data_IF_582571947736
#
_entry.id   IF_582571947736
#
_cell.length_a   1.000
_cell.length_b   1.000
_cell.length_c   1.000
_cell.angle_alpha   90.00
_cell.angle_beta   90.00
_cell.angle_gamma   90.00
#
_symmetry.space_group_name_H-M   'P 1'
#
loop_
_entity.id
_entity.type
_entity.pdbx_description
1 polymer ?
#
# COMPACT_ATOMS: atom_id res chain seq x y z
N UNK A 1 -11.96 29.11 -4.71
CA UNK A 1 -11.75 29.64 -6.08
C UNK A 1 -10.59 28.88 -6.37
N UNK A 2 -10.62 27.80 -7.06
CA UNK A 2 -9.05 26.58 -7.53
C UNK A 2 -8.08 27.44 -7.99
N UNK A 3 -6.74 27.47 -7.05
CA UNK A 3 -5.78 28.71 -7.58
C UNK A 3 -5.31 27.88 -8.56
N UNK A 4 -4.57 28.37 -9.75
CA UNK A 4 -4.20 27.91 -11.15
C UNK A 4 -2.84 26.71 -10.41
N UNK A 5 -2.17 26.94 -9.19
CA UNK A 5 -1.25 26.15 -8.51
C UNK A 5 -2.21 24.78 -8.38
N UNK A 6 -3.46 24.78 -8.14
CA UNK A 6 -3.95 23.16 -7.02
C UNK A 6 -4.53 22.58 -8.17
N UNK A 7 -4.68 22.60 -9.22
CA UNK A 7 -5.12 21.75 -10.51
C UNK A 7 -4.64 21.41 -11.43
N UNK A 8 -3.69 22.43 -12.13
CA UNK A 8 -2.52 22.09 -13.30
C UNK A 8 -1.23 21.64 -13.07
N UNK A 9 -0.82 22.46 -12.16
CA UNK A 9 0.65 22.60 -11.62
C UNK A 9 0.94 21.17 -11.25
N UNK A 10 0.01 20.53 -10.28
CA UNK A 10 -0.05 18.87 -9.67
C UNK A 10 -0.58 18.05 -10.95
N UNK A 11 -0.99 17.93 -11.50
CA UNK A 11 -0.95 16.70 -12.80
C UNK A 11 -0.09 17.14 -13.51
N UNK A 12 1.14 17.68 -13.72
CA UNK A 12 2.16 17.80 -14.65
C UNK A 12 3.34 17.52 -14.14
N UNK A 13 3.24 17.91 -12.50
CA UNK A 13 3.87 17.32 -11.43
C UNK A 13 3.96 15.43 -10.69
N UNK A 14 2.96 15.13 -11.11
CA UNK A 14 2.43 14.21 -10.76
C UNK A 14 3.25 13.16 -11.07
N UNK A 15 3.78 12.94 -12.33
CA UNK A 15 4.31 11.78 -12.91
C UNK A 15 6.01 12.08 -12.44
N UNK A 16 6.49 12.97 -11.79
CA UNK A 16 8.00 12.99 -11.59
C UNK A 16 7.59 13.19 -10.05
N UNK A 17 6.17 13.57 -9.43
CA UNK A 17 6.20 12.90 -7.85
C UNK A 17 6.52 11.28 -7.80
N UNK A 18 5.61 10.70 -9.04
CA UNK A 18 5.65 9.15 -8.43
C UNK A 18 6.96 8.91 -8.87
N UNK A 19 8.19 9.30 -9.96
CA UNK A 19 8.86 9.02 -10.00
C UNK A 19 10.14 8.71 -8.99
N UNK A 20 10.10 10.12 -8.13
CA UNK A 20 10.88 10.71 -6.84
C UNK A 20 10.72 9.65 -5.81
N UNK A 21 9.08 9.31 -5.70
CA UNK A 21 8.32 8.95 -4.54
C UNK A 21 9.40 6.97 -4.75
N UNK A 22 9.23 6.64 -6.03
CA UNK A 22 9.88 5.08 -5.82
C UNK A 22 10.92 5.27 -6.03
N UNK A 23 11.94 6.17 -6.61
CA UNK A 23 13.34 6.05 -7.04
C UNK A 23 13.66 6.22 -5.12
N UNK A 24 12.86 6.69 -4.40
CA UNK A 24 13.79 6.84 -3.01
C UNK A 24 13.22 5.80 -2.11
N UNK A 25 11.91 5.33 -2.39
CA UNK A 25 11.32 4.04 -1.47
C UNK A 25 12.49 2.84 -2.16
N UNK A 26 13.09 2.88 -3.61
CA UNK A 26 13.80 1.07 -3.83
C UNK A 26 15.02 1.66 -3.49
N UNK A 27 15.63 2.85 -3.62
CA UNK A 27 17.01 3.36 -2.97
C UNK A 27 17.18 2.46 -1.68
N UNK A 28 16.28 3.05 -0.97
CA UNK A 28 16.04 2.83 0.69
C UNK A 28 16.18 1.44 0.27
N UNK A 29 15.33 0.71 0.03
CA UNK A 29 14.90 -0.80 0.01
C UNK A 29 16.34 -1.44 -0.39
N UNK A 30 17.11 -1.48 -1.08
CA UNK A 30 18.46 -1.66 -1.61
C UNK A 30 19.83 -1.60 -0.62
N UNK A 31 19.85 -0.27 -0.20
CA UNK A 31 20.58 0.03 1.06
C UNK A 31 20.68 -1.10 2.19
N UNK A 32 19.40 -1.23 2.44
CA UNK A 32 18.99 -1.65 3.84
C UNK A 32 18.82 -2.84 3.55
N UNK A 33 18.51 -3.80 2.62
CA UNK A 33 18.95 -4.68 2.19
C UNK A 33 20.20 -6.03 1.39
N UNK A 34 20.91 -4.45 1.25
CA UNK A 34 22.23 -4.68 0.72
C UNK A 34 22.43 -5.84 -0.59
N UNK A 35 21.25 -6.01 -1.16
CA UNK A 35 21.48 -7.06 -2.28
C UNK A 35 22.34 -6.96 -3.61
N UNK A 36 22.73 -5.94 -3.84
CA UNK A 36 23.79 -5.73 -4.49
C UNK A 36 25.01 -5.38 -4.18
N UNK A 37 24.76 -6.10 -3.06
CA UNK A 37 26.74 -5.70 -2.24
C UNK A 37 26.88 -4.97 -1.74
N UNK A 38 26.06 -3.54 -1.35
CA UNK A 38 26.24 -2.58 -0.92
C UNK A 38 27.50 -1.65 -1.39
N UNK A 39 27.31 -1.54 -2.77
CA UNK A 39 28.07 -0.84 -3.08
C UNK A 39 27.15 0.43 -3.68
N UNK A 40 26.73 1.87 -2.85
CA UNK A 40 26.22 2.95 -3.13
C UNK A 40 25.43 3.50 -4.55
N UNK A 41 26.62 3.28 -5.24
CA UNK A 41 26.80 3.74 -6.59
C UNK A 41 25.91 2.81 -7.29
N UNK A 42 25.89 0.96 -6.98
CA UNK A 42 25.17 0.55 -7.83
C UNK A 42 23.78 0.40 -7.28
N UNK A 43 23.40 0.72 -6.25
CA UNK A 43 22.20 1.04 -5.58
C UNK A 43 21.49 1.87 -6.22
N UNK A 44 22.41 3.10 -6.54
CA UNK A 44 21.42 4.36 -7.39
C UNK A 44 21.34 3.94 -8.61
N UNK A 45 22.22 3.38 -9.01
CA UNK A 45 21.62 2.84 -10.62
C UNK A 45 20.63 1.88 -10.47
N UNK A 46 20.22 1.41 -10.12
CA UNK A 46 19.47 0.10 -10.21
C UNK A 46 18.15 0.74 -9.58
N UNK A 47 18.04 1.68 -8.86
CA UNK A 47 16.92 2.31 -8.22
C UNK A 47 16.22 2.94 -9.54
N UNK A 48 17.86 3.91 -9.75
CA UNK A 48 16.90 4.78 -11.16
C UNK A 48 16.16 4.30 -12.18
N UNK A 49 17.27 3.05 -12.71
CA UNK A 49 16.19 2.38 -13.78
C UNK A 49 15.33 1.76 -13.47
N UNK A 50 14.80 1.31 -11.97
CA UNK A 50 13.52 0.42 -11.63
C UNK A 50 12.18 1.84 -11.66
N UNK A 51 13.18 3.15 -11.12
CA UNK A 51 12.05 4.21 -11.04
C UNK A 51 11.68 4.99 -12.56
N UNK A 52 12.80 4.58 -13.42
CA UNK A 52 12.00 4.81 -15.23
C UNK A 52 11.50 4.19 -15.70
N UNK A 53 11.94 2.88 -15.30
CA UNK A 53 10.47 1.69 -15.97
C UNK A 53 8.89 2.18 -15.19
N UNK A 54 9.30 2.37 -14.25
CA UNK A 54 7.52 2.51 -13.38
C UNK A 54 7.41 3.80 -14.19
N UNK A 55 8.13 4.91 -14.31
CA UNK A 55 7.16 6.40 -15.47
C UNK A 55 6.27 5.41 -16.58
N UNK A 56 7.17 4.45 -16.97
CA UNK A 56 6.15 3.64 -18.55
C UNK A 56 4.65 3.23 -17.84
N UNK A 57 4.79 3.07 -16.96
CA UNK A 57 3.57 2.02 -16.56
C UNK A 57 2.30 3.10 -16.19
N UNK A 58 1.22 3.45 -16.36
CA UNK A 58 0.69 4.20 -16.04
C UNK A 58 -0.57 3.59 -14.88
N UNK A 59 -0.22 1.91 -14.64
CA UNK A 59 -0.76 2.28 -13.67
C UNK A 59 -0.11 2.09 -12.20
N UNK A 60 1.78 2.61 -12.12
CA UNK A 60 1.95 3.04 -11.17
C UNK A 60 2.20 4.44 -11.07
N UNK A 61 1.64 5.22 -11.91
CA UNK A 61 1.54 6.48 -12.09
C UNK A 61 -0.40 6.95 -11.31
N UNK A 62 -1.36 5.87 -11.37
CA UNK A 62 -2.20 5.98 -10.83
C UNK A 62 -2.46 5.10 -8.95
N UNK A 63 -1.38 4.42 -9.17
CA UNK A 63 -1.14 3.78 -7.91
C UNK A 63 -0.58 4.95 -6.91
N UNK A 64 0.94 5.93 -6.97
CA UNK A 64 0.90 6.54 -6.54
C UNK A 64 0.08 7.49 -6.31
N UNK A 65 -0.49 8.27 -7.00
CA UNK A 65 -1.94 9.22 -6.92
C UNK A 65 -2.79 8.89 -6.39
N UNK A 66 -3.20 7.93 -6.05
CA UNK A 66 -3.81 7.33 -5.18
C UNK A 66 -3.58 7.02 -3.48
N UNK A 67 -2.07 6.83 -3.23
CA UNK A 67 -1.17 6.81 -2.39
C UNK A 67 -1.36 7.74 -1.67
N UNK A 68 -0.80 9.07 -2.67
CA UNK A 68 -1.05 10.31 -2.21
C UNK A 68 -2.07 11.31 -1.58
N UNK A 69 -3.10 11.15 -1.97
CA UNK A 69 -4.59 11.33 -1.59
C UNK A 69 -4.68 10.66 -0.05
N UNK A 70 -4.45 9.64 0.22
CA UNK A 70 -4.35 8.61 1.44
C UNK A 70 -3.64 9.39 2.39
N UNK A 71 -2.04 9.68 1.71
CA UNK A 71 -1.04 9.87 2.52
C UNK A 71 -1.18 11.58 3.55
N UNK A 72 -1.86 12.41 2.28
CA UNK A 72 -2.12 13.77 2.69
C UNK A 72 -3.31 13.71 3.90
N UNK A 73 -4.12 12.79 4.11
CA UNK A 73 -5.38 12.35 4.68
C UNK A 73 -4.34 12.04 6.02
N UNK A 74 -4.06 11.14 5.87
CA UNK A 74 -3.45 10.75 7.27
C UNK A 74 -2.38 11.78 7.80
N UNK A 75 -1.98 12.41 7.24
CA UNK A 75 -0.93 12.96 7.71
C UNK A 75 -1.97 14.24 8.37
N UNK A 76 -2.37 14.99 8.21
CA UNK A 76 -3.35 16.29 8.13
C UNK A 76 -4.41 15.21 9.64
N UNK A 77 -4.23 13.80 9.35
CA UNK A 77 -5.36 13.22 10.97
C UNK A 77 -3.92 13.57 11.97
N UNK A 78 -2.87 12.97 11.80
CA UNK A 78 -1.74 12.83 12.67
C UNK A 78 -1.60 14.19 13.26
N UNK A 79 -1.23 14.91 12.63
CA UNK A 79 -1.37 16.61 13.05
C UNK A 79 -2.04 17.09 13.72
N UNK A 80 -3.69 17.11 13.37
CA UNK A 80 -4.77 17.48 13.95
C UNK A 80 -5.04 16.70 15.42
N UNK A 81 -4.59 15.19 15.58
CA UNK A 81 -3.93 14.50 16.85
C UNK A 81 -2.68 14.73 17.95
N UNK A 82 -1.84 15.53 17.14
CA UNK A 82 -0.66 15.85 17.75
C UNK A 82 -0.83 17.31 18.23
N UNK A 83 -1.76 18.00 17.52
CA UNK A 83 -2.01 19.47 18.09
C UNK A 83 -3.29 19.38 19.27
N UNK A 84 -4.09 18.44 19.17
CA UNK A 84 -5.34 18.40 20.39
C UNK A 84 -4.60 17.69 21.61
N UNK A 85 -3.43 16.88 21.76
CA UNK A 85 -2.44 16.49 22.38
C UNK A 85 -1.54 17.62 23.45
N UNK A 86 -1.17 18.40 21.86
CA UNK A 86 -0.43 19.50 22.70
C UNK A 86 -1.30 20.70 22.77
N UNK A 87 -2.63 20.72 23.28
CA UNK A 87 -3.21 22.15 23.90
C UNK A 87 -4.45 21.48 25.18
N UNK A 88 -4.35 20.20 24.37
CA UNK A 88 -4.79 19.24 26.14
C UNK A 88 -4.15 19.18 27.56
N UNK A 89 -3.86 19.68 28.23
CA UNK A 89 -2.73 19.19 29.46
C UNK A 89 -2.05 17.73 29.27
N UNK A 90 -0.73 17.71 28.58
CA UNK A 90 0.08 16.76 28.53
C UNK A 90 0.08 15.85 29.37
N UNK A 91 -0.17 14.71 29.53
CA UNK A 91 0.33 13.41 30.69
C UNK A 91 0.33 12.12 29.96
N UNK A 92 -1.06 11.54 29.96
CA UNK A 92 -1.15 10.45 30.02
C UNK A 92 -1.89 9.35 28.63
N UNK A 93 -1.87 9.72 27.59
CA UNK A 93 -2.13 9.25 26.30
C UNK A 93 -1.26 8.76 25.98
N UNK A 94 0.16 9.24 25.81
CA UNK A 94 1.29 9.29 24.97
C UNK A 94 1.90 7.96 25.89
N UNK A 95 1.69 7.46 26.78
CA UNK A 95 1.67 5.69 27.25
C UNK A 95 1.43 4.80 27.09
N UNK A 96 -0.17 5.14 26.33
CA UNK A 96 -1.09 3.98 26.65
C UNK A 96 -0.22 3.59 25.11
N UNK A 97 0.19 1.83 25.13
CA UNK A 97 0.13 1.23 24.07
C UNK A 97 -0.66 1.05 22.94
N UNK A 98 -1.89 1.45 23.45
CA UNK A 98 -2.82 1.61 22.49
C UNK A 98 -2.97 2.12 21.44
N UNK A 99 -2.31 3.46 21.58
CA UNK A 99 -2.50 4.59 20.22
C UNK A 99 -1.83 3.99 19.29
N UNK A 100 -0.38 3.69 19.84
CA UNK A 100 0.55 3.42 18.68
C UNK A 100 -0.03 2.33 17.53
N UNK A 101 -0.72 1.01 18.69
CA UNK A 101 -1.16 -0.17 17.48
C UNK A 101 -2.65 0.14 16.81
N UNK A 102 -3.51 1.56 17.20
CA UNK A 102 -4.47 1.86 16.10
C UNK A 102 -3.84 2.43 15.24
N UNK A 103 -3.26 2.87 15.41
CA UNK A 103 -2.27 4.01 13.57
C UNK A 103 -1.78 3.10 12.94
N UNK A 104 -0.99 2.12 13.41
CA UNK A 104 -0.31 1.02 12.58
C UNK A 104 -1.62 -0.04 12.08
N UNK A 105 -2.70 -0.07 12.71
CA UNK A 105 -3.82 -0.81 12.39
C UNK A 105 -4.49 -0.24 10.80
N UNK A 106 -4.94 1.49 11.49
CA UNK A 106 -5.17 1.80 10.40
C UNK A 106 -4.28 2.04 8.69
N UNK A 107 -3.05 2.17 9.21
CA UNK A 107 -2.24 2.34 8.00
C UNK A 107 -2.23 0.71 6.99
N UNK A 108 -2.23 -0.47 8.15
CA UNK A 108 -2.54 -1.70 6.96
C UNK A 108 -3.61 -1.53 6.49
N UNK A 109 -4.47 -1.37 6.72
CA UNK A 109 -6.06 -1.10 6.28
C UNK A 109 -6.11 -0.75 5.11
N UNK A 110 -5.90 0.61 5.28
CA UNK A 110 -5.64 2.06 4.12
C UNK A 110 -4.92 1.77 2.84
N UNK A 111 -3.11 0.53 3.29
CA UNK A 111 -2.83 0.00 2.46
C UNK A 111 -3.46 -0.75 1.55
N UNK A 112 -4.01 -1.74 2.04
CA UNK A 112 -4.65 -2.87 2.14
C UNK A 112 -5.95 -1.94 0.50
N UNK A 113 -6.86 -1.29 0.88
CA UNK A 113 -7.95 -0.38 0.13
C UNK A 113 -7.03 -0.26 -0.63
N UNK A 114 -5.70 0.44 -0.91
CA UNK A 114 -5.11 1.40 -1.92
C UNK A 114 -4.84 0.04 -2.96
N UNK A 115 -4.06 -0.64 -2.50
CA UNK A 115 -3.39 -1.88 -3.39
C UNK A 115 -4.69 -2.55 -4.13
N UNK A 116 -5.68 -2.83 -2.99
CA UNK A 116 -6.73 -3.10 -3.91
C UNK A 116 -8.13 -2.34 -4.82
N UNK A 117 -7.77 -0.95 -4.80
CA UNK A 117 -8.00 -0.08 -5.67
C UNK A 117 -7.47 -0.01 -6.83
N UNK A 118 -5.97 0.30 -6.41
CA UNK A 118 -5.24 -0.29 -7.80
C UNK A 118 -5.26 -1.07 -8.70
N UNK A 119 -4.96 -2.25 -8.14
CA UNK A 119 -4.60 -3.24 -8.89
C UNK A 119 -5.84 -4.42 -8.66
N UNK A 120 -6.86 -4.16 -8.01
CA UNK A 120 -8.12 -4.88 -8.22
C UNK A 120 -8.26 -4.99 -9.99
N UNK A 121 -8.63 -4.19 -10.61
CA UNK A 121 -8.75 -4.23 -12.16
C UNK A 121 -8.02 -5.33 -12.93
N UNK A 122 -6.40 -5.35 -12.21
CA UNK A 122 -6.10 -6.28 -12.75
C UNK A 122 -5.77 -7.34 -12.47
N UNK A 123 -6.38 -7.82 -11.57
CA UNK A 123 -6.73 -8.92 -11.17
C UNK A 123 -8.19 -10.25 -10.85
N UNK A 124 -8.98 -9.04 -11.40
CA UNK A 124 -10.50 -8.99 -11.73
C UNK A 124 -10.87 -8.27 -12.87
N UNK A 125 -10.01 -8.45 -14.07
CA UNK A 125 -10.33 -7.01 -15.31
C UNK A 125 -12.38 -7.72 -15.82
N UNK A 126 -12.85 -8.68 -15.00
CA UNK A 126 -14.36 -8.95 -15.55
C UNK A 126 -14.88 -7.83 -14.13
N UNK A 127 -14.72 -7.53 -13.35
CA UNK A 127 -15.46 -6.50 -12.23
C UNK A 127 -15.49 -5.09 -12.67
N UNK A 128 -14.97 -4.90 -13.36
CA UNK A 128 -15.25 -3.02 -14.11
C UNK A 128 -16.15 -2.91 -13.44
N UNK A 129 -16.64 -2.02 -12.34
CA UNK A 129 -17.82 -1.49 -11.78
C UNK A 129 -18.51 -1.88 -10.70
N UNK A 130 -18.21 -3.34 -10.10
CA UNK A 130 -18.79 -4.17 -8.79
C UNK A 130 -18.40 -3.45 -7.24
N UNK A 131 -19.25 -3.42 -6.34
CA UNK A 131 -18.75 -2.58 -4.88
C UNK A 131 -18.17 -3.67 -4.35
N UNK A 132 -16.53 -3.23 -3.85
CA UNK A 132 -15.51 -4.03 -3.59
C UNK A 132 -15.69 -5.06 -2.66
N UNK A 133 -16.79 -4.45 -1.62
CA UNK A 133 -17.34 -5.82 -0.30
C UNK A 133 -17.74 -7.05 -0.75
N UNK A 134 -18.67 -6.73 -1.89
CA UNK A 134 -19.57 -7.99 -2.43
C UNK A 134 -18.31 -9.17 -3.24
N UNK A 135 -17.84 -8.75 -3.91
CA UNK A 135 -17.47 -9.44 -5.08
C UNK A 135 -15.91 -10.16 -4.47
N UNK A 136 -15.23 -9.07 -3.51
CA UNK A 136 -14.62 -9.81 -2.47
C UNK A 136 -15.31 -11.17 -1.65
N UNK A 137 -15.81 -10.73 -1.19
CA UNK A 137 -17.13 -11.82 -0.32
C UNK A 137 -17.39 -13.23 -1.41
N UNK A 138 -18.04 -12.93 -2.82
CA UNK A 138 -18.36 -13.75 -3.66
C UNK A 138 -17.38 -14.79 -4.03
N UNK A 139 -15.76 -14.04 -4.13
CA UNK A 139 -14.38 -14.36 -4.67
C UNK A 139 -14.08 -15.41 -3.29
N UNK A 140 -13.92 -15.40 -2.20
CA UNK A 140 -13.89 -15.87 -1.12
C UNK A 140 -15.19 -17.02 -1.12
N UNK A 141 -16.25 -17.02 -1.33
CA UNK A 141 -17.31 -18.21 -1.56
C UNK A 141 -17.95 -18.62 -2.52
N UNK A 142 -16.66 -18.12 -3.36
CA UNK A 142 -16.85 -19.29 -4.55
C UNK A 142 -16.48 -20.59 -4.59
N UNK A 143 -17.28 -21.14 -5.07
CA UNK A 143 -17.65 -22.87 -5.15
C UNK A 143 -16.39 -23.16 -5.51
N UNK A 144 -15.25 -22.89 -6.42
CA UNK A 144 -14.02 -23.18 -6.43
C UNK A 144 -12.80 -23.08 -5.43
N UNK A 145 -13.16 -22.46 -5.10
CA UNK A 145 -12.02 -21.72 -3.74
C UNK A 145 -12.53 -22.59 -2.89
N UNK A 146 -13.67 -23.14 -2.07
CA UNK A 146 -13.95 -24.12 -1.14
C UNK A 146 -13.43 -25.64 -1.49
N UNK A 147 -13.59 -25.96 -3.26
CA UNK A 147 -13.00 -27.11 -3.69
C UNK A 147 -11.51 -26.95 -3.23
N UNK A 148 -10.74 -25.94 -3.31
CA UNK A 148 -9.22 -26.39 -3.20
C UNK A 148 -8.96 -26.39 -1.61
N UNK A 149 -9.63 -25.18 -0.57
CA UNK A 149 -9.33 -25.43 0.37
C UNK A 149 -10.40 -26.77 1.23
N UNK A 150 -11.31 -27.63 0.86
CA UNK A 150 -11.27 -28.60 0.72
C UNK A 150 -10.11 -30.11 0.76
N UNK A 151 -9.70 -30.06 -0.56
CA UNK A 151 -8.86 -30.36 -1.29
C UNK A 151 -7.39 -30.51 -0.07
N UNK A 152 -7.17 -29.12 0.00
CA UNK A 152 -5.75 -28.90 1.00
C UNK A 152 -6.20 -29.50 2.38
N UNK A 153 -7.39 -29.42 2.67
CA UNK A 153 -8.07 -30.23 4.24
C UNK A 153 -7.56 -31.54 4.29
N UNK A 154 -7.90 -32.40 3.52
CA UNK A 154 -8.27 -33.69 3.02
C UNK A 154 -6.72 -34.07 2.77
N UNK A 155 -5.96 -33.44 2.30
CA UNK A 155 -4.44 -33.74 1.93
C UNK A 155 -3.42 -33.66 3.21
N UNK A 156 -3.95 -32.73 3.93
CA UNK A 156 -3.11 -32.32 5.14
C UNK A 156 -3.87 -33.33 6.05
N UNK A 157 -4.88 -33.90 6.51
CA UNK A 157 -5.69 -34.82 7.19
C UNK A 157 -5.00 -36.33 6.56
N UNK A 158 -4.43 -36.24 4.98
CA UNK A 158 -4.13 -37.84 4.82
C UNK A 158 -2.69 -37.70 4.81
N UNK A 159 -1.80 -36.65 5.28
CA UNK A 159 0.14 -36.84 5.44
C UNK A 159 -0.08 -37.09 6.93
N UNK A 160 -1.24 -36.39 7.74
CA UNK A 160 -1.05 -36.51 9.07
C UNK A 160 -0.91 -38.31 9.56
N UNK A 161 -2.07 -38.87 8.77
CA UNK A 161 -2.29 -40.24 9.16
C UNK A 161 -1.64 -41.21 8.53
N UNK A 162 -0.86 -40.59 7.92
CA UNK A 162 0.01 -41.39 7.24
C UNK A 162 1.86 -41.40 7.98
N UNK A 163 1.87 -40.75 8.66
CA UNK A 163 2.98 -40.41 9.75
C UNK A 163 3.38 -41.12 10.68
N UNK A 164 1.79 -41.62 11.29
CA UNK A 164 1.41 -42.60 12.23
C UNK A 164 1.53 -44.16 11.93
#
# INVERSE_FOLDING_TARGET
>A
MATLWDAGLIQYLAPVLVFILIFVIIYALLQKSKILGGVQKLDFIAALIVALLTLISENAASFVGTLSVWYVLITVAVVMMTLMISTGNVGEITEMPIGKSILLYVSVIVLMIVISSTFGPVFNPYSAGADPGWETLRTIFHPKVFGVVFIFLLATILINKLRE
#
